data_IF_753184854539
#
_entry.id   IF_753184854539
#
_cell.length_a   1.000
_cell.length_b   1.000
_cell.length_c   1.000
_cell.angle_alpha   90.00
_cell.angle_beta   90.00
_cell.angle_gamma   90.00
#
_symmetry.space_group_name_H-M   'P 1'
#
loop_
_entity.id
_entity.type
_entity.pdbx_description
1 polymer ?
#
# COMPACT_ATOMS: atom_id res chain seq x y z
N UNK A 1 13.12 -28.51 5.39
CA UNK A 1 13.18 -27.62 4.27
C UNK A 1 14.31 -26.92 3.94
N UNK A 2 15.08 -26.91 2.60
CA UNK A 2 16.43 -26.11 2.43
C UNK A 2 15.46 -24.83 1.81
N UNK A 3 16.05 -23.55 2.81
CA UNK A 3 15.88 -22.30 2.75
C UNK A 3 17.56 -21.86 2.17
N UNK A 4 16.99 -21.27 0.88
CA UNK A 4 17.87 -20.88 -0.22
C UNK A 4 18.52 -18.88 -0.02
N UNK A 5 19.96 -18.38 -0.03
CA UNK A 5 19.82 -17.44 -0.21
C UNK A 5 20.94 -16.89 1.21
N UNK A 6 21.33 -15.89 1.00
CA UNK A 6 22.63 -15.38 2.61
C UNK A 6 22.01 -14.93 3.66
N UNK A 7 22.47 -15.37 5.19
CA UNK A 7 21.94 -14.92 6.10
C UNK A 7 23.22 -15.13 7.14
N UNK A 8 23.77 -13.56 7.53
CA UNK A 8 24.61 -13.31 8.83
C UNK A 8 24.41 -14.40 9.85
N UNK A 9 25.36 -15.05 10.70
CA UNK A 9 25.31 -16.38 11.39
C UNK A 9 24.22 -15.43 12.54
N UNK A 10 24.26 -14.19 13.20
CA UNK A 10 23.60 -13.71 14.13
C UNK A 10 22.20 -13.23 13.91
N UNK A 11 21.95 -13.50 12.66
CA UNK A 11 20.69 -13.90 11.88
C UNK A 11 20.37 -14.90 11.57
N UNK A 12 20.69 -16.29 11.90
CA UNK A 12 20.25 -17.82 11.63
C UNK A 12 19.14 -18.07 12.41
N UNK A 13 18.15 -17.58 13.26
CA UNK A 13 17.15 -18.08 14.16
C UNK A 13 16.27 -17.67 12.94
N UNK A 14 16.30 -16.18 12.18
CA UNK A 14 15.19 -16.31 11.46
C UNK A 14 15.23 -16.85 10.00
N UNK A 15 16.72 -17.59 9.36
CA UNK A 15 16.44 -18.94 8.66
C UNK A 15 15.72 -20.04 8.91
N UNK A 16 15.47 -20.03 10.51
CA UNK A 16 15.68 -21.22 10.85
C UNK A 16 13.86 -21.54 11.35
N UNK A 17 13.30 -20.14 11.57
CA UNK A 17 12.07 -19.97 11.68
C UNK A 17 11.11 -19.75 9.98
N UNK A 18 11.94 -19.33 9.30
CA UNK A 18 11.13 -19.50 7.99
C UNK A 18 11.10 -21.01 7.21
N UNK A 19 12.00 -21.58 7.70
CA UNK A 19 12.47 -23.19 7.50
C UNK A 19 11.53 -23.88 7.84
N UNK A 20 10.59 -23.61 9.56
CA UNK A 20 9.61 -24.37 10.00
C UNK A 20 8.63 -23.74 10.22
N UNK A 21 8.65 -22.66 9.25
CA UNK A 21 6.82 -22.19 8.95
C UNK A 21 6.70 -22.88 7.69
N UNK A 22 7.61 -23.07 6.39
CA UNK A 22 7.03 -24.02 5.31
C UNK A 22 7.06 -25.53 5.81
N UNK A 23 7.55 -25.62 6.63
CA UNK A 23 7.57 -27.20 6.81
C UNK A 23 6.60 -27.61 7.76
N UNK A 24 5.94 -26.42 8.68
CA UNK A 24 4.57 -26.75 9.04
C UNK A 24 3.27 -26.55 8.44
N UNK A 25 3.88 -26.02 7.48
CA UNK A 25 2.19 -25.67 6.30
C UNK A 25 1.85 -24.56 6.52
N UNK A 26 2.61 -23.77 7.65
CA UNK A 26 1.76 -22.33 7.86
C UNK A 26 2.27 -21.37 6.46
N UNK A 27 2.89 -21.59 5.97
CA UNK A 27 3.82 -20.87 4.57
C UNK A 27 3.69 -22.00 3.67
N UNK A 28 3.05 -21.28 2.30
CA UNK A 28 3.57 -21.90 1.19
C UNK A 28 4.82 -21.62 0.66
N UNK A 29 5.40 -20.41 0.39
CA UNK A 29 6.75 -20.35 0.01
C UNK A 29 7.06 -18.45 0.50
N UNK A 30 7.91 -18.12 0.69
CA UNK A 30 8.82 -16.98 1.21
C UNK A 30 10.05 -16.30 1.01
N UNK A 31 9.87 -15.10 1.07
CA UNK A 31 11.24 -14.54 0.85
C UNK A 31 11.54 -13.48 1.83
N UNK A 32 12.34 -13.27 2.34
CA UNK A 32 12.61 -12.25 3.50
C UNK A 32 14.44 -11.42 3.01
N UNK A 33 14.43 -10.29 3.24
CA UNK A 33 15.24 -9.65 2.79
C UNK A 33 15.70 -8.26 4.04
N UNK A 34 16.86 -8.43 4.56
CA UNK A 34 17.22 -7.34 5.31
C UNK A 34 18.67 -6.60 5.06
N UNK A 35 18.96 -4.91 5.01
CA UNK A 35 19.84 -4.25 4.65
C UNK A 35 20.07 -3.75 6.20
N UNK A 36 21.17 -3.46 6.48
CA UNK A 36 22.48 -2.44 7.54
C UNK A 36 22.78 -1.74 7.16
N UNK A 37 22.72 -0.71 7.49
CA UNK A 37 24.25 0.43 6.89
C UNK A 37 23.97 -0.05 5.22
N UNK A 38 23.66 -0.34 4.58
CA UNK A 38 22.96 -0.43 2.92
C UNK A 38 23.84 -1.67 2.36
N UNK A 39 24.00 -2.69 3.18
CA UNK A 39 24.80 -3.71 3.00
C UNK A 39 23.71 -4.67 3.47
N UNK A 40 23.37 -5.81 2.43
CA UNK A 40 22.67 -7.12 2.72
C UNK A 40 23.12 -7.98 3.33
N UNK A 41 22.35 -8.16 4.60
CA UNK A 41 22.56 -8.92 5.70
C UNK A 41 21.80 -10.71 5.55
N UNK A 42 20.74 -10.28 4.98
CA UNK A 42 19.94 -11.47 4.89
C UNK A 42 18.82 -11.34 3.18
N UNK A 43 19.01 -12.42 2.64
CA UNK A 43 18.44 -12.32 1.36
C UNK A 43 17.65 -13.93 1.66
N UNK A 44 16.71 -14.17 2.13
CA UNK A 44 16.62 -15.53 1.87
C UNK A 44 15.47 -15.54 1.03
N UNK A 45 14.79 -17.33 0.70
CA UNK A 45 13.89 -17.87 0.08
C UNK A 45 14.04 -18.91 0.08
N UNK A 46 12.83 -19.90 0.50
CA UNK A 46 12.62 -20.70 0.12
C UNK A 46 10.51 -21.50 -0.09
N UNK A 47 10.46 -22.57 -0.46
CA UNK A 47 9.11 -23.25 -0.31
C UNK A 47 8.81 -23.39 -1.81
N UNK A 48 7.64 -23.04 -1.86
CA UNK A 48 6.56 -23.02 -3.33
C UNK A 48 5.91 -22.07 -3.44
N UNK A 49 5.48 -22.15 -5.16
CA UNK A 49 4.85 -20.48 -5.78
C UNK A 49 3.08 -20.87 -5.52
N UNK A 50 2.67 -22.11 -4.86
CA UNK A 50 1.21 -22.57 -4.73
C UNK A 50 1.45 -23.89 -3.79
N UNK A 51 0.32 -24.30 -3.33
CA UNK A 51 0.07 -25.67 -2.21
C UNK A 51 0.17 -26.78 -3.26
N UNK A 52 0.17 -26.94 -4.26
CA UNK A 52 0.06 -27.96 -4.69
C UNK A 52 1.69 -28.50 -5.42
N UNK A 53 2.51 -27.31 -4.89
CA UNK A 53 4.03 -27.46 -4.82
C UNK A 53 4.53 -27.93 -6.42
N UNK A 54 3.88 -27.06 -7.21
CA UNK A 54 3.99 -27.78 -8.98
C UNK A 54 5.37 -26.02 -9.09
N UNK A 55 5.93 -25.45 -8.40
CA UNK A 55 7.20 -24.83 -8.62
C UNK A 55 8.30 -24.55 -7.51
N UNK A 56 9.55 -24.89 -7.17
CA UNK A 56 10.25 -23.93 -6.23
C UNK A 56 9.82 -22.31 -5.99
N UNK A 57 10.16 -21.72 -5.20
CA UNK A 57 10.44 -20.22 -4.78
C UNK A 57 11.45 -20.40 -5.10
N UNK A 58 12.08 -19.05 -6.03
CA UNK A 58 13.16 -18.62 -6.47
C UNK A 58 13.18 -17.07 -6.12
N UNK A 59 14.37 -16.57 -6.33
CA UNK A 59 14.85 -15.36 -5.84
C UNK A 59 14.23 -14.31 -6.23
N UNK A 60 13.89 -14.41 -7.32
CA UNK A 60 12.77 -13.68 -8.45
C UNK A 60 11.47 -14.05 -8.45
N UNK A 61 10.89 -15.12 -7.50
CA UNK A 61 9.37 -15.10 -7.46
C UNK A 61 8.48 -13.88 -7.01
N UNK A 62 7.56 -14.08 -7.83
CA UNK A 62 6.56 -12.53 -8.04
C UNK A 62 5.35 -13.26 -7.51
N UNK A 63 5.18 -12.70 -6.16
CA UNK A 63 3.57 -13.07 -5.83
C UNK A 63 3.19 -11.34 -4.99
N UNK A 64 1.62 -11.66 -5.33
CA UNK A 64 0.74 -10.53 -4.51
C UNK A 64 1.05 -10.32 -3.15
N UNK A 65 1.45 -9.06 -3.27
CA UNK A 65 1.50 -8.91 -1.62
C UNK A 65 0.57 -7.55 -1.44
N UNK A 66 -0.51 -8.24 -1.54
CA UNK A 66 -1.65 -6.96 -1.70
C UNK A 66 -1.50 -5.41 -0.65
N UNK A 67 -1.74 -5.45 0.59
CA UNK A 67 -1.82 -3.90 1.21
C UNK A 67 -0.07 -3.53 1.65
N UNK A 68 1.07 -4.55 1.33
CA UNK A 68 2.40 -4.16 0.96
C UNK A 68 2.25 -2.88 0.09
N UNK A 69 1.54 -3.25 -0.78
CA UNK A 69 1.28 -2.28 -2.25
C UNK A 69 0.88 -0.61 -1.61
N UNK A 70 0.80 -0.32 -0.55
CA UNK A 70 0.68 1.30 -0.05
C UNK A 70 1.90 1.80 0.00
N UNK A 71 3.09 1.00 0.62
CA UNK A 71 4.08 0.99 0.69
C UNK A 71 4.77 2.26 -0.65
N UNK A 72 4.74 0.98 -1.73
CA UNK A 72 5.07 1.78 -3.21
C UNK A 72 3.82 3.22 -3.26
N UNK A 73 2.88 3.58 -2.69
CA UNK A 73 1.85 4.60 -2.96
C UNK A 73 2.68 5.75 -2.02
N UNK A 74 3.06 5.47 -1.08
CA UNK A 74 3.92 6.46 -0.43
C UNK A 74 4.95 7.16 -0.44
N UNK A 75 5.96 6.07 -1.30
CA UNK A 75 7.14 6.32 -1.74
C UNK A 75 6.95 7.63 -3.17
N UNK A 76 6.20 6.79 -4.19
CA UNK A 76 5.61 7.95 -4.92
C UNK A 76 5.58 9.74 -4.99
N UNK A 77 4.16 9.36 -3.24
CA UNK A 77 3.75 10.50 -2.63
C UNK A 77 4.94 11.47 -1.88
N UNK A 78 5.96 10.34 -1.90
CA UNK A 78 7.06 11.08 -1.07
C UNK A 78 7.94 11.90 -2.47
N UNK A 79 8.04 11.04 -3.42
CA UNK A 79 9.05 11.49 -4.25
C UNK A 79 8.26 13.10 -4.73
N UNK A 80 6.29 12.78 -5.38
CA UNK A 80 6.18 14.47 -5.74
C UNK A 80 6.88 15.31 -4.51
N UNK A 81 6.64 15.35 -3.22
CA UNK A 81 7.08 16.22 -2.52
C UNK A 81 8.49 16.20 -2.17
N UNK A 82 9.45 15.78 -2.70
CA UNK A 82 10.62 15.89 -2.50
C UNK A 82 10.78 16.56 -3.96
N UNK A 83 10.58 16.52 -4.96
CA UNK A 83 9.71 17.16 -6.14
C UNK A 83 9.18 18.98 -6.16
N UNK A 84 8.52 19.07 -5.06
CA UNK A 84 8.09 20.34 -4.20
C UNK A 84 6.52 19.88 -5.37
N UNK A 85 6.25 18.97 -5.59
CA UNK A 85 4.83 18.95 -6.67
C UNK A 85 3.77 18.24 -6.09
N UNK A 86 3.90 17.96 -4.43
CA UNK A 86 3.05 17.71 -3.42
C UNK A 86 3.63 18.31 -1.81
N UNK A 87 2.27 18.67 -1.23
CA UNK A 87 2.59 19.36 -0.13
C UNK A 87 1.29 18.76 0.80
N UNK A 88 2.43 17.57 1.84
CA UNK A 88 1.46 17.29 2.53
C UNK A 88 0.54 17.59 3.46
N UNK A 89 1.12 18.81 4.24
CA UNK A 89 0.33 20.07 4.55
C UNK A 89 -0.51 20.92 3.98
N UNK A 90 -0.95 20.66 2.68
CA UNK A 90 -2.19 21.27 1.91
C UNK A 90 -3.39 20.22 2.30
N UNK A 91 -4.31 21.26 1.44
CA UNK A 91 -5.69 20.38 1.56
C UNK A 91 -5.84 19.65 0.64
N UNK A 92 -6.57 18.65 0.38
CA UNK A 92 -6.81 17.66 -0.38
C UNK A 92 -7.81 18.26 -1.36
N UNK A 93 -8.13 18.94 -1.17
CA UNK A 93 -9.11 20.23 -2.06
C UNK A 93 -8.31 21.04 -3.10
N UNK A 94 -7.39 21.19 -2.58
CA UNK A 94 -6.44 22.43 -3.36
C UNK A 94 -5.89 21.44 -4.47
N UNK A 95 -5.84 20.12 -4.54
CA UNK A 95 -5.75 19.33 -6.03
C UNK A 95 -6.70 18.64 -6.27
N UNK A 96 -7.95 18.52 -5.52
CA UNK A 96 -9.18 17.64 -6.38
C UNK A 96 -10.23 18.56 -5.49
N UNK A 97 -10.72 19.36 -6.41
CA UNK A 97 -11.81 20.46 -5.94
C UNK A 97 -13.09 19.96 -5.51
N UNK A 98 -13.68 18.48 -6.24
CA UNK A 98 -14.85 17.67 -5.89
C UNK A 98 -14.78 17.33 -4.57
N UNK A 99 -13.47 17.38 -3.97
CA UNK A 99 -13.33 16.40 -2.63
C UNK A 99 -13.76 17.15 -1.35
N UNK A 100 -13.86 18.31 -1.76
CA UNK A 100 -14.41 19.53 -0.22
C UNK A 100 -15.54 19.11 -0.14
N UNK A 101 -16.48 18.43 -0.32
CA UNK A 101 -17.83 18.55 -0.29
C UNK A 101 -17.82 17.66 1.13
N UNK A 102 -19.09 17.89 2.03
CA UNK A 102 -19.57 17.27 3.40
C UNK A 102 -18.79 17.50 4.20
N UNK A 103 -17.95 18.71 4.86
CA UNK A 103 -17.09 18.86 5.46
C UNK A 103 -15.84 18.11 5.23
N UNK A 104 -15.01 18.33 4.36
CA UNK A 104 -14.14 17.83 4.02
C UNK A 104 -12.92 18.93 3.07
N UNK A 105 -13.08 20.21 3.14
CA UNK A 105 -12.46 21.23 2.84
C UNK A 105 -11.22 21.45 3.03
N UNK A 106 -11.35 21.15 4.16
CA UNK A 106 -9.49 21.20 5.18
C UNK A 106 -8.69 19.95 5.45
N UNK A 107 -9.69 18.62 4.89
CA UNK A 107 -8.50 17.66 5.28
C UNK A 107 -7.44 17.75 4.57
N UNK A 108 -6.47 17.79 4.88
CA UNK A 108 -5.03 17.58 4.64
C UNK A 108 -4.54 16.08 3.93
N UNK A 109 -3.75 16.48 2.99
CA UNK A 109 -3.45 15.30 2.11
C UNK A 109 -2.47 13.66 2.96
N UNK A 110 -1.93 14.79 4.19
CA UNK A 110 -1.21 13.18 5.15
C UNK A 110 -2.33 12.65 6.02
N UNK A 111 -3.84 13.30 5.92
CA UNK A 111 -4.96 12.52 6.85
C UNK A 111 -5.02 11.20 5.76
N UNK A 112 -4.94 11.42 4.37
CA UNK A 112 -5.35 10.42 3.59
C UNK A 112 -4.02 9.20 3.62
N UNK A 113 -2.94 10.02 4.16
CA UNK A 113 -1.58 8.89 4.08
C UNK A 113 -1.28 7.65 5.09
N UNK A 114 -1.93 8.05 5.86
CA UNK A 114 -2.04 7.95 7.52
C UNK A 114 -3.16 7.69 8.26
N UNK A 115 -4.31 7.02 7.18
CA UNK A 115 -5.51 6.38 7.47
C UNK A 115 -6.46 7.77 8.06
N UNK A 116 -6.05 8.75 8.36
CA UNK A 116 -6.97 9.78 9.52
C UNK A 116 -8.05 10.33 8.98
N UNK A 117 -8.48 10.47 7.55
CA UNK A 117 -9.06 11.58 7.02
C UNK A 117 -10.76 10.88 7.11
N UNK A 118 -10.97 9.51 8.12
CA UNK A 118 -12.24 9.28 8.63
C UNK A 118 -13.67 8.41 7.36
N UNK A 119 -12.59 8.16 5.81
CA UNK A 119 -13.36 6.98 5.05
C UNK A 119 -12.52 5.97 4.58
N UNK A 120 -12.70 5.50 5.45
CA UNK A 120 -12.21 3.58 5.69
C UNK A 120 -12.82 3.23 5.39
N UNK A 121 -14.19 3.38 4.64
CA UNK A 121 -15.26 2.59 3.84
C UNK A 121 -15.96 3.24 3.24
N UNK A 122 -16.85 2.76 2.50
CA UNK A 122 -18.20 3.30 1.83
C UNK A 122 -19.78 2.94 2.83
N UNK A 123 -20.20 4.48 2.43
CA UNK A 123 -21.68 4.46 3.04
C UNK A 123 -21.98 3.65 2.64
N UNK A 124 -22.29 3.17 1.20
CA UNK A 124 -23.25 2.45 0.21
C UNK A 124 -22.83 1.09 0.09
N UNK A 125 -23.60 0.35 -0.04
CA UNK A 125 -23.67 -0.87 -0.06
C UNK A 125 -22.56 -1.39 -1.64
N UNK A 126 -21.60 -1.83 -1.76
CA UNK A 126 -20.91 -1.87 -3.50
C UNK A 126 -20.71 -3.15 -3.30
N UNK A 127 -21.23 -3.47 -4.66
CA UNK A 127 -20.41 -5.03 -5.31
C UNK A 127 -18.85 -4.89 -5.87
N UNK A 128 -18.44 -6.02 -6.07
CA UNK A 128 -17.21 -6.17 -6.36
C UNK A 128 -17.21 -5.67 -7.94
N UNK A 129 -18.30 -5.55 -8.75
CA UNK A 129 -18.47 -4.93 -10.27
C UNK A 129 -18.31 -3.53 -9.96
N UNK A 130 -18.70 -2.62 -9.02
CA UNK A 130 -18.51 -1.24 -8.19
C UNK A 130 -17.09 -1.13 -7.68
N UNK A 131 -16.45 -1.85 -7.47
CA UNK A 131 -15.09 -1.53 -6.99
C UNK A 131 -14.04 -1.44 -8.04
N UNK A 132 -14.62 -1.95 -9.57
CA UNK A 132 -14.07 -2.08 -10.85
C UNK A 132 -14.31 -0.51 -11.63
N UNK A 133 -15.24 0.46 -11.21
CA UNK A 133 -15.49 1.65 -11.54
C UNK A 133 -15.03 2.59 -10.95
N UNK A 134 -14.17 3.04 -11.69
CA UNK A 134 -12.96 3.96 -11.15
C UNK A 134 -14.24 5.63 -10.83
N UNK A 135 -14.40 6.05 -11.93
CA UNK A 135 -15.21 7.25 -11.52
C UNK A 135 -16.43 7.15 -10.57
N UNK A 136 -17.04 5.76 -10.65
CA UNK A 136 -18.21 5.99 -9.41
C UNK A 136 -17.60 5.63 -8.34
N UNK A 137 -16.37 5.19 -7.75
CA UNK A 137 -15.33 5.24 -6.43
C UNK A 137 -14.95 6.37 -6.26
N UNK A 138 -14.61 7.52 -6.99
CA UNK A 138 -13.95 8.55 -6.48
C UNK A 138 -15.25 9.45 -6.43
N UNK A 139 -16.12 9.51 -7.36
CA UNK A 139 -17.02 10.55 -7.29
C UNK A 139 -18.09 10.46 -5.60
N UNK A 140 -18.32 8.90 -5.50
CA UNK A 140 -18.77 8.64 -3.84
C UNK A 140 -17.88 8.98 -2.75
N UNK A 141 -16.56 9.02 -3.15
CA UNK A 141 -15.60 8.91 -1.98
C UNK A 141 -15.40 10.84 -1.67
N UNK A 142 -15.73 11.59 -3.15
CA UNK A 142 -15.38 12.63 -3.46
C UNK A 142 -16.60 13.09 -2.40
N UNK A 143 -17.96 12.97 -2.51
CA UNK A 143 -19.57 13.46 -2.43
C UNK A 143 -19.62 12.95 -0.49
N UNK A 144 -18.92 11.36 -0.18
CA UNK A 144 -19.25 10.99 1.03
C UNK A 144 -19.02 12.20 1.98
N UNK A 145 -19.52 11.93 3.26
CA UNK A 145 -19.29 12.74 4.73
C UNK A 145 -18.27 11.46 5.39
N UNK A 146 -16.74 12.23 6.00
CA UNK A 146 -16.29 11.79 7.00
C UNK A 146 -17.00 11.12 8.22
N UNK A 147 -16.77 9.78 8.60
CA UNK A 147 -17.38 8.91 9.58
C UNK A 147 -16.74 9.55 11.07
N UNK A 148 -15.50 10.61 10.95
CA UNK A 148 -15.28 11.12 12.32
C UNK A 148 -14.78 12.22 11.61
N UNK A 149 -14.23 13.41 12.73
CA UNK A 149 -13.55 14.25 12.05
C UNK A 149 -12.17 13.67 12.06
N UNK A 150 -11.78 14.18 10.44
CA UNK A 150 -10.38 14.37 9.85
C UNK A 150 -9.22 15.09 11.26
N UNK A 151 -8.51 13.98 11.14
CA UNK A 151 -6.99 13.93 11.74
C UNK A 151 -7.45 13.48 13.43
N UNK A 152 -8.57 13.41 13.60
CA UNK A 152 -8.86 12.87 15.46
C UNK A 152 -8.58 11.12 15.58
N UNK A 153 -8.83 10.62 14.92
CA UNK A 153 -8.80 8.86 15.04
C UNK A 153 -7.93 8.37 13.44
N UNK A 154 -7.44 7.30 13.86
CA UNK A 154 -7.06 6.47 12.85
C UNK A 154 -8.18 4.94 12.60
N UNK A 155 -8.05 5.19 10.99
CA UNK A 155 -9.37 3.64 11.19
C UNK A 155 -8.51 3.02 9.80
N UNK A 156 -8.06 2.31 9.41
CA UNK A 156 -7.00 1.49 8.02
C UNK A 156 -8.22 1.38 7.08
N UNK A 157 -8.15 2.72 5.83
CA UNK A 157 -8.78 2.59 5.01
C UNK A 157 -8.10 1.30 3.94
N UNK A 158 -8.75 -0.18 3.85
CA UNK A 158 -8.38 -0.53 3.61
C UNK A 158 -8.00 -0.98 1.94
N UNK A 159 -9.54 -0.54 1.13
CA UNK A 159 -9.24 -0.42 -0.02
C UNK A 159 -9.75 1.28 -0.43
N UNK A 160 -10.69 2.31 0.17
CA UNK A 160 -10.78 3.76 0.25
C UNK A 160 -9.59 4.28 -0.39
N UNK A 161 -8.43 3.87 0.33
CA UNK A 161 -7.04 4.81 0.11
C UNK A 161 -6.13 4.71 -0.99
N UNK A 162 -6.54 3.76 -2.00
CA UNK A 162 -6.17 3.58 -3.60
C UNK A 162 -6.53 4.70 -4.00
N UNK A 163 -8.22 4.82 -4.09
CA UNK A 163 -8.88 6.21 -4.94
C UNK A 163 -8.50 7.15 -4.63
N UNK A 164 -8.69 7.20 -3.33
CA UNK A 164 -7.97 8.56 -2.31
C UNK A 164 -6.63 8.90 -2.55
N UNK A 165 -5.54 8.46 -3.10
CA UNK A 165 -4.39 8.61 -3.07
C UNK A 165 -4.01 8.88 -4.34
N UNK A 166 -4.29 8.04 -5.32
CA UNK A 166 -4.32 8.06 -6.68
C UNK A 166 -4.89 9.60 -7.45
N UNK A 167 -6.05 10.18 -6.65
CA UNK A 167 -7.00 11.11 -7.29
C UNK A 167 -6.13 12.54 -7.03
N UNK A 168 -5.86 12.47 -6.09
CA UNK A 168 -4.73 13.28 -5.88
C UNK A 168 -3.84 14.03 -6.67
N UNK A 169 -2.66 12.25 -6.52
CA UNK A 169 -1.34 12.48 -7.21
C UNK A 169 -1.60 12.86 -8.64
N UNK A 170 -2.61 12.18 -9.75
CA UNK A 170 -2.51 12.24 -10.69
C UNK A 170 -3.33 13.69 -11.49
N UNK A 171 -3.97 14.27 -10.43
CA UNK A 171 -3.79 15.96 -10.71
C UNK A 171 -3.14 16.49 -10.79
N UNK A 172 -1.78 16.25 -10.02
CA UNK A 172 -0.88 17.24 -9.32
C UNK A 172 0.39 16.62 -10.94
N UNK A 173 0.08 15.20 -11.85
CA UNK A 173 1.29 14.97 -12.78
C UNK A 173 0.90 15.96 -14.07
N UNK A 174 1.74 16.44 -14.73
CA UNK A 174 1.29 16.64 -15.83
C UNK A 174 1.08 15.87 -16.48
N UNK A 175 -0.93 15.75 -17.19
CA UNK A 175 -1.08 14.59 -18.06
C UNK A 175 -0.38 14.56 -19.54
N UNK A 176 0.86 14.34 -19.89
CA UNK A 176 1.46 14.35 -20.89
C UNK A 176 2.36 13.48 -20.65
N UNK A 177 2.59 12.60 -20.06
CA UNK A 177 3.91 11.65 -20.16
C UNK A 177 3.21 11.53 -21.61
N UNK A 178 4.02 11.70 -22.96
CA UNK A 178 4.20 11.19 -24.15
C UNK A 178 5.39 10.45 -24.24
N UNK A 179 4.49 9.26 -24.26
CA UNK A 179 5.85 7.92 -24.52
C UNK A 179 6.45 8.18 -25.78
#
# INVERSE_FOLDING_TARGET
MEIAGICDEKFSKVRNILASSIESGDDVGVSFAVTIGGEMVVDLWGGHIDESASKPWQQDTLVNVYSTTKTMSFLCALVLADRGQLDFDRNVADYWPEFAQNGKAEVKVWHLMNHAAGLSGMDEVMSATDMYDWDKMVSMLAAQAPWWAPGSASGYHAITQGYLTVSYTHLTLPTTIEV
#
